data_IF_613949626161
#
_entry.id   IF_613949626161
#
_cell.length_a   1.000
_cell.length_b   1.000
_cell.length_c   1.000
_cell.angle_alpha   90.00
_cell.angle_beta   90.00
_cell.angle_gamma   90.00
#
_symmetry.space_group_name_H-M   'P 1'
#
loop_
_entity.id
_entity.type
_entity.pdbx_description
1 polymer ?
#
# COMPACT_ATOMS: atom_id res chain seq x y z
N UNK A 1 15.34 -8.45 26.98
CA UNK A 1 14.46 -8.64 25.27
C UNK A 1 15.52 -8.59 24.52
N UNK A 2 15.42 -10.06 23.95
CA UNK A 2 15.66 -10.09 22.51
C UNK A 2 15.04 -9.00 21.62
N UNK A 3 15.71 -8.16 20.48
CA UNK A 3 14.57 -7.65 19.71
C UNK A 3 14.26 -8.11 18.71
N UNK A 4 13.06 -8.53 18.63
CA UNK A 4 12.34 -9.46 17.38
C UNK A 4 12.61 -8.46 16.53
N UNK A 5 12.97 -9.41 15.24
CA UNK A 5 13.20 -8.98 13.61
C UNK A 5 12.10 -9.69 12.78
N UNK A 6 11.59 -9.10 11.86
CA UNK A 6 11.08 -9.44 10.80
C UNK A 6 11.61 -9.47 9.27
N UNK A 7 11.32 -10.50 8.47
CA UNK A 7 12.39 -10.37 7.15
C UNK A 7 10.83 -9.82 5.98
N UNK A 8 11.20 -8.64 5.61
CA UNK A 8 10.50 -7.76 4.57
C UNK A 8 11.75 -7.93 3.32
N UNK A 9 11.44 -8.74 2.03
CA UNK A 9 11.54 -9.14 0.66
C UNK A 9 13.26 -9.67 1.18
N UNK A 10 14.27 -9.38 1.14
CA UNK A 10 15.89 -9.59 1.64
C UNK A 10 16.48 -8.92 3.04
N UNK A 11 15.79 -8.11 3.51
CA UNK A 11 15.97 -7.11 4.73
C UNK A 11 15.61 -7.83 6.06
N UNK A 12 16.12 -7.62 7.21
CA UNK A 12 15.52 -7.86 8.43
C UNK A 12 15.44 -6.45 8.63
N UNK A 13 14.38 -6.03 8.97
CA UNK A 13 13.32 -5.23 10.05
C UNK A 13 13.49 -5.13 11.59
N UNK A 14 14.01 -4.22 11.84
CA UNK A 14 13.78 -4.24 13.79
C UNK A 14 14.77 -4.49 14.66
N UNK A 15 14.76 -4.03 15.86
CA UNK A 15 16.28 -3.60 16.90
C UNK A 15 17.62 -3.91 16.15
N UNK A 16 18.47 -3.45 16.42
CA UNK A 16 19.98 -3.36 15.44
C UNK A 16 20.41 -3.64 14.52
N UNK A 17 19.45 -3.94 13.27
CA UNK A 17 19.18 -3.79 11.70
C UNK A 17 19.16 -2.19 11.63
N UNK A 18 19.59 -1.58 10.16
CA UNK A 18 19.57 -0.28 9.54
C UNK A 18 18.17 -0.02 9.31
N UNK A 19 17.51 0.89 9.85
CA UNK A 19 16.42 1.85 9.38
C UNK A 19 15.92 1.51 7.93
N UNK A 20 14.97 0.74 7.82
CA UNK A 20 13.79 0.11 6.60
C UNK A 20 13.18 1.58 5.87
N UNK A 21 13.72 1.63 4.88
CA UNK A 21 12.77 3.02 4.40
C UNK A 21 12.00 2.65 3.25
N UNK A 22 11.10 2.79 3.41
CA UNK A 22 9.86 3.17 2.49
C UNK A 22 9.54 4.47 1.56
N UNK A 23 9.82 4.21 0.46
CA UNK A 23 9.34 6.12 -0.50
C UNK A 23 8.02 5.19 -0.75
N UNK A 24 7.05 6.15 -0.06
CA UNK A 24 5.49 6.28 -0.32
C UNK A 24 4.96 6.95 -1.58
N UNK A 25 4.99 6.19 -2.88
CA UNK A 25 4.56 6.59 -4.12
C UNK A 25 3.15 7.16 -3.92
N UNK A 26 2.16 6.17 -3.49
CA UNK A 26 0.94 6.45 -2.99
C UNK A 26 0.02 6.77 -4.78
N UNK A 27 -0.72 8.12 -4.46
CA UNK A 27 -1.37 8.29 -5.90
C UNK A 27 -0.15 9.77 -6.36
N UNK A 28 0.88 9.83 -5.62
CA UNK A 28 1.31 10.80 -6.59
C UNK A 28 2.09 10.75 -8.18
N UNK A 29 1.68 9.72 -8.45
CA UNK A 29 2.12 9.85 -9.70
C UNK A 29 0.78 10.24 -10.86
N UNK A 30 -0.57 10.54 -10.54
CA UNK A 30 -1.54 11.32 -11.06
C UNK A 30 -1.80 10.97 -11.84
N UNK A 31 -2.19 9.22 -11.86
CA UNK A 31 -2.45 8.39 -13.23
C UNK A 31 -1.57 8.34 -14.25
N UNK A 32 -0.21 8.81 -14.36
CA UNK A 32 0.41 8.79 -15.09
C UNK A 32 1.39 7.37 -15.22
N UNK A 33 1.43 6.33 -15.82
CA UNK A 33 2.47 5.39 -15.78
C UNK A 33 4.11 6.35 -15.46
N UNK A 34 4.49 6.65 -16.57
CA UNK A 34 5.52 7.55 -17.08
C UNK A 34 6.42 7.89 -15.87
N UNK A 35 5.38 9.17 -14.98
CA UNK A 35 5.39 9.57 -13.57
C UNK A 35 5.76 8.11 -12.39
N UNK A 36 4.93 7.76 -12.28
CA UNK A 36 5.13 6.27 -11.62
C UNK A 36 6.44 5.68 -11.58
N UNK A 37 7.37 5.73 -12.71
CA UNK A 37 8.48 4.97 -12.93
C UNK A 37 9.60 5.85 -12.79
N UNK A 38 9.27 7.15 -13.21
CA UNK A 38 10.49 8.38 -12.65
C UNK A 38 10.60 8.51 -10.71
N UNK A 39 9.37 8.19 -10.25
CA UNK A 39 9.60 8.51 -8.76
C UNK A 39 9.99 6.81 -8.43
N UNK A 40 9.79 5.84 -9.00
CA UNK A 40 10.67 4.40 -8.67
C UNK A 40 11.93 4.89 -8.72
N UNK A 41 12.67 5.60 -9.82
CA UNK A 41 14.08 5.53 -10.25
C UNK A 41 14.62 6.30 -9.37
N UNK A 42 13.70 7.36 -8.75
CA UNK A 42 14.67 8.27 -7.75
C UNK A 42 14.85 7.86 -6.42
N UNK A 43 13.77 6.79 -6.17
CA UNK A 43 13.92 6.17 -4.73
C UNK A 43 14.63 5.27 -4.76
N UNK A 44 14.81 4.61 -5.78
CA UNK A 44 15.78 3.53 -6.02
C UNK A 44 17.23 3.96 -5.78
N UNK A 45 17.27 5.57 -6.39
CA UNK A 45 18.49 6.10 -6.74
C UNK A 45 19.05 6.76 -5.53
N UNK A 46 18.10 7.51 -4.66
CA UNK A 46 18.51 7.72 -3.49
C UNK A 46 18.64 6.84 -1.94
N UNK A 47 18.63 5.18 -2.46
CA UNK A 47 18.59 4.18 -1.71
C UNK A 47 17.67 3.72 -1.04
N UNK A 48 16.44 3.85 -0.96
CA UNK A 48 15.43 3.52 -0.33
C UNK A 48 14.83 1.61 -0.83
N UNK A 49 14.49 1.74 0.57
CA UNK A 49 14.40 -0.15 0.81
C UNK A 49 13.24 -0.46 -0.38
N UNK A 50 12.25 -0.13 -0.31
CA UNK A 50 11.17 -0.29 -1.03
C UNK A 50 10.51 0.81 -1.55
N UNK A 51 9.75 1.18 -2.57
CA UNK A 51 8.31 1.67 -3.00
C UNK A 51 7.34 0.87 -2.60
N UNK A 52 6.11 1.83 -2.11
CA UNK A 52 4.71 2.03 -2.09
C UNK A 52 3.82 2.70 -2.70
N UNK A 53 2.85 2.03 -3.15
CA UNK A 53 1.54 1.98 -3.71
C UNK A 53 0.38 2.13 -2.58
N UNK A 54 -0.81 2.11 -3.61
CA UNK A 54 -2.60 1.86 -2.65
C UNK A 54 -3.31 1.14 -4.03
N UNK A 55 -3.29 0.07 -3.56
CA UNK A 55 -4.28 -0.19 -4.22
C UNK A 55 -6.11 -0.10 -3.91
N UNK A 56 -7.07 -0.07 -4.08
CA UNK A 56 -8.40 -0.27 -4.09
C UNK A 56 -9.87 -0.80 -4.92
N UNK A 57 -10.50 -1.06 -4.44
CA UNK A 57 -11.68 -1.11 -5.25
C UNK A 57 -12.73 0.27 -4.98
N UNK A 58 -12.64 1.25 -6.21
CA UNK A 58 -13.43 2.33 -5.64
C UNK A 58 -14.75 2.49 -5.38
N UNK A 59 -15.41 2.06 -5.93
CA UNK A 59 -17.21 1.63 -5.44
C UNK A 59 -17.25 0.75 -4.37
N UNK A 60 -16.08 0.22 -3.53
CA UNK A 60 -16.06 -0.38 -2.35
C UNK A 60 -15.57 0.75 -0.84
N UNK A 61 -14.88 1.17 -1.44
CA UNK A 61 -13.70 2.31 -0.10
C UNK A 61 -14.65 3.16 -0.19
N UNK A 62 -15.01 3.97 -1.14
CA UNK A 62 -15.58 4.93 -0.95
C UNK A 62 -17.63 4.94 -1.08
N UNK A 63 -18.00 5.96 -0.31
CA UNK A 63 -19.62 6.13 -0.56
C UNK A 63 -19.78 6.86 -1.99
N UNK A 64 -20.99 6.31 -2.43
CA UNK A 64 -21.86 7.37 -3.30
C UNK A 64 -21.88 8.74 -3.02
N UNK A 65 -22.17 8.64 -2.39
CA UNK A 65 -22.32 10.54 -1.76
C UNK A 65 -20.40 11.40 -1.88
N UNK A 66 -19.25 10.84 -1.19
CA UNK A 66 -18.19 11.13 -1.48
C UNK A 66 -17.84 10.93 -2.88
N UNK A 67 -18.27 9.84 -3.56
CA UNK A 67 -17.83 10.09 -4.98
C UNK A 67 -18.36 11.16 -5.50
N UNK A 68 -20.03 11.64 -5.59
CA UNK A 68 -20.66 12.54 -6.02
C UNK A 68 -19.81 14.12 -5.44
N UNK A 69 -19.15 13.99 -4.69
CA UNK A 69 -18.75 14.99 -4.48
C UNK A 69 -18.15 16.11 -5.55
N UNK A 70 -18.17 17.28 -6.23
CA UNK A 70 -18.11 18.39 -6.88
C UNK A 70 -16.42 18.35 -6.74
N UNK A 71 -15.03 18.42 -7.45
CA UNK A 71 -14.35 18.72 -7.33
C UNK A 71 -13.59 18.64 -8.54
N UNK A 72 -13.69 19.57 -9.54
CA UNK A 72 -12.49 19.53 -10.93
C UNK A 72 -11.17 19.28 -10.75
N UNK A 73 -10.89 18.27 -11.88
CA UNK A 73 -10.25 17.83 -11.69
C UNK A 73 -9.29 17.12 -13.16
N UNK A 74 -8.18 16.33 -13.99
CA UNK A 74 -7.84 16.12 -15.24
C UNK A 74 -9.04 14.75 -15.33
N UNK A 75 -9.37 14.45 -14.98
CA UNK A 75 -10.37 13.13 -14.93
C UNK A 75 -11.63 13.70 -15.18
N UNK A 76 -12.52 14.90 -14.67
CA UNK A 76 -13.78 14.76 -14.39
C UNK A 76 -13.99 16.04 -13.56
N UNK A 77 -15.15 16.06 -13.03
CA UNK A 77 -15.57 16.86 -12.34
C UNK A 77 -15.89 16.70 -10.76
N UNK A 78 -15.81 15.31 -10.25
CA UNK A 78 -16.12 15.10 -9.52
C UNK A 78 -15.37 13.76 -8.16
N UNK A 79 -14.94 14.42 -7.76
CA UNK A 79 -14.09 13.35 -6.74
C UNK A 79 -13.99 11.68 -6.96
N UNK A 80 -15.12 10.97 -7.64
CA UNK A 80 -14.75 10.22 -8.33
C UNK A 80 -13.97 10.00 -9.07
N UNK A 81 -14.23 10.78 -10.46
CA UNK A 81 -13.22 10.90 -11.42
C UNK A 81 -11.89 10.97 -11.13
N UNK A 82 -11.83 11.90 -10.07
CA UNK A 82 -10.07 11.79 -9.51
C UNK A 82 -9.66 10.28 -8.88
N UNK A 83 -10.39 9.53 -8.19
CA UNK A 83 -10.30 8.25 -7.81
C UNK A 83 -10.53 7.36 -8.38
N UNK A 84 -11.12 7.25 -9.57
CA UNK A 84 -10.90 5.92 -10.91
C UNK A 84 -9.42 6.89 -11.48
N UNK A 85 -9.83 7.71 -12.20
CA UNK A 85 -8.36 7.92 -12.70
C UNK A 85 -7.47 7.98 -11.87
N UNK A 86 -6.75 8.18 -10.83
CA UNK A 86 -5.63 7.44 -10.30
C UNK A 86 -5.48 5.88 -9.67
N UNK A 87 -6.87 5.14 -10.27
CA UNK A 87 -6.88 3.95 -9.89
C UNK A 87 -5.89 2.59 -11.07
N UNK A 88 -4.34 2.57 -10.93
CA UNK A 88 -4.01 1.88 -12.24
C UNK A 88 -4.70 -0.04 -11.91
N UNK A 89 -5.03 -0.15 -13.58
CA UNK A 89 -5.07 -1.35 -13.36
C UNK A 89 -4.10 -2.57 -13.65
N UNK A 90 -4.14 -4.19 -14.28
CA UNK A 90 -3.49 -4.74 -14.21
C UNK A 90 -2.25 -4.49 -14.97
N UNK A 91 -2.16 -4.00 -16.24
CA UNK A 91 -1.32 -3.39 -17.09
C UNK A 91 -0.54 -2.55 -16.29
N UNK A 92 -0.91 -1.42 -15.95
CA UNK A 92 0.17 -0.36 -15.14
C UNK A 92 1.10 -1.14 -13.95
N UNK A 93 0.22 -2.13 -12.92
CA UNK A 93 1.03 -2.84 -12.17
C UNK A 93 2.08 -3.76 -12.39
N UNK A 94 1.73 -4.25 -13.42
CA UNK A 94 2.62 -5.62 -15.01
C UNK A 94 3.77 -4.43 -14.86
N UNK A 95 3.65 -3.71 -15.33
CA UNK A 95 5.43 -2.43 -15.88
C UNK A 95 5.76 -1.80 -14.54
N UNK A 96 4.80 -1.64 -13.59
CA UNK A 96 5.36 -0.98 -11.95
C UNK A 96 6.38 -1.89 -11.50
N UNK A 97 6.23 -3.51 -11.69
CA UNK A 97 6.80 -4.54 -11.05
C UNK A 97 7.90 -5.16 -11.71
N UNK A 98 7.59 -4.95 -13.16
CA UNK A 98 8.53 -5.55 -14.25
C UNK A 98 9.83 -4.28 -13.63
N UNK A 99 9.58 -3.29 -13.73
CA UNK A 99 10.17 -1.95 -13.49
C UNK A 99 11.06 -2.10 -12.44
N UNK A 100 10.45 -2.30 -11.33
CA UNK A 100 10.95 -2.43 -9.98
C UNK A 100 12.26 -3.33 -9.83
N UNK A 101 12.00 -4.35 -10.10
CA UNK A 101 12.60 -5.82 -10.78
C UNK A 101 13.59 -5.12 -11.14
N UNK A 102 13.70 -4.90 -12.61
CA UNK A 102 14.83 -3.98 -13.36
C UNK A 102 15.71 -2.75 -12.39
N UNK A 103 15.10 -2.55 -11.42
CA UNK A 103 16.17 -1.57 -10.34
C UNK A 103 16.70 -1.72 -9.21
N UNK A 104 16.25 -3.37 -8.74
CA UNK A 104 16.36 -4.15 -7.79
C UNK A 104 15.81 -3.66 -6.26
N UNK A 105 14.73 -2.81 -6.52
CA UNK A 105 13.83 -2.43 -5.16
C UNK A 105 12.80 -2.92 -5.09
N UNK A 106 12.89 -3.41 -3.71
CA UNK A 106 11.16 -4.09 -3.54
C UNK A 106 10.50 -3.19 -3.45
N UNK A 107 8.56 -3.86 -3.83
CA UNK A 107 7.56 -3.04 -3.44
C UNK A 107 6.38 -4.03 -2.83
N UNK A 108 5.15 -2.80 -2.51
CA UNK A 108 4.61 -3.12 -1.82
C UNK A 108 2.89 -2.00 -2.28
N UNK A 109 1.79 -2.85 -1.47
CA UNK A 109 0.92 -1.69 -1.54
C UNK A 109 -0.17 -1.63 0.09
N UNK A 110 -0.44 -0.48 0.01
CA UNK A 110 -1.65 -0.34 1.23
C UNK A 110 -2.78 -0.94 0.34
N UNK A 111 -3.55 -2.37 0.79
CA UNK A 111 -4.62 -2.65 0.37
C UNK A 111 -6.03 -2.59 1.29
N UNK A 112 -6.72 -1.50 0.29
CA UNK A 112 -7.93 -0.83 1.01
C UNK A 112 -8.99 -2.27 1.14
N UNK A 113 -9.29 -2.45 0.53
CA UNK A 113 -10.22 -3.93 0.83
C UNK A 113 -9.58 -5.52 -0.14
N UNK A 114 -10.66 -6.53 0.18
CA UNK A 114 -10.13 -7.93 0.36
C UNK A 114 -9.92 -8.13 -1.29
N UNK A 115 -10.63 -7.46 -2.50
CA UNK A 115 -10.11 -7.37 -3.91
C UNK A 115 -8.34 -7.10 -4.08
N UNK A 116 -8.39 -6.01 -3.47
CA UNK A 116 -7.33 -5.42 -3.63
C UNK A 116 -6.33 -6.24 -2.63
N UNK A 117 -6.42 -6.67 -1.85
CA UNK A 117 -5.58 -8.03 -1.37
C UNK A 117 -5.08 -8.85 -2.25
N UNK A 118 -5.88 -9.40 -2.74
CA UNK A 118 -6.17 -10.71 -3.97
C UNK A 118 -5.57 -10.27 -5.35
N UNK A 119 -5.45 -8.72 -5.57
CA UNK A 119 -4.47 -8.39 -7.10
C UNK A 119 -3.42 -7.83 -6.31
N UNK A 120 -2.92 -7.97 -5.32
CA UNK A 120 -1.69 -7.32 -4.89
C UNK A 120 -0.72 -8.67 -4.67
N UNK A 121 -1.04 -9.86 -4.28
CA UNK A 121 -1.08 -11.35 -3.94
C UNK A 121 -0.43 -11.55 -5.41
N UNK A 122 -1.01 -11.10 -6.09
CA UNK A 122 -0.56 -12.18 -7.73
C UNK A 122 0.73 -11.59 -7.92
N UNK A 123 1.57 -10.47 -7.32
CA UNK A 123 2.76 -9.72 -7.46
C UNK A 123 3.65 -10.37 -6.65
N UNK A 124 3.22 -11.01 -5.63
CA UNK A 124 4.06 -11.88 -4.56
C UNK A 124 4.55 -10.64 -3.47
N UNK A 125 4.00 -9.81 -3.17
CA UNK A 125 4.63 -8.64 -2.48
C UNK A 125 5.47 -9.19 -1.06
N UNK A 126 6.44 -8.45 -0.77
CA UNK A 126 7.45 -8.52 0.04
C UNK A 126 6.65 -8.47 1.73
N UNK A 127 5.46 -8.06 1.62
CA UNK A 127 4.68 -7.47 2.98
C UNK A 127 3.33 -6.49 2.30
N UNK A 128 2.81 -6.42 3.64
CA UNK A 128 1.78 -5.40 3.20
C UNK A 128 1.37 -4.56 4.39
N UNK A 129 0.98 -3.60 4.20
CA UNK A 129 0.47 -2.18 4.77
C UNK A 129 -0.92 -2.24 4.57
N UNK A 130 -1.38 -1.88 6.03
CA UNK A 130 -2.84 -1.69 6.74
C UNK A 130 -2.78 -0.05 6.62
N UNK A 131 -3.53 0.88 6.02
CA UNK A 131 -3.95 2.45 6.33
C UNK A 131 -4.33 2.80 7.30
N UNK A 132 -3.84 3.39 8.68
CA UNK A 132 -4.36 4.00 9.65
C UNK A 132 -6.14 3.83 9.84
N UNK A 133 -6.56 4.21 8.51
CA UNK A 133 -8.10 4.35 8.45
C UNK A 133 -8.68 3.08 7.85
N UNK A 134 -8.04 2.23 7.79
CA UNK A 134 -8.37 0.61 8.19
C UNK A 134 -8.19 0.06 9.19
N UNK A 135 -7.90 0.38 10.39
CA UNK A 135 -6.99 -0.17 11.52
C UNK A 135 -7.78 -1.09 12.31
N UNK A 136 -9.26 -0.48 12.42
CA UNK A 136 -10.68 -0.87 13.08
C UNK A 136 -11.22 -1.86 11.72
N UNK A 137 -10.86 -2.35 10.73
CA UNK A 137 -11.72 -3.03 9.78
C UNK A 137 -11.10 -4.79 10.07
N UNK A 138 -11.57 -5.32 10.88
CA UNK A 138 -11.68 -6.45 11.85
C UNK A 138 -11.19 -7.58 10.25
N UNK A 139 -12.84 -7.15 8.90
CA UNK A 139 -12.58 -8.16 8.29
C UNK A 139 -11.52 -7.72 6.99
N UNK A 140 -11.18 -6.83 6.99
CA UNK A 140 -10.10 -6.82 5.89
C UNK A 140 -8.53 -6.91 6.92
N UNK A 141 -8.47 -6.86 8.14
CA UNK A 141 -6.91 -7.05 8.48
C UNK A 141 -7.11 -8.80 8.38
N UNK A 142 -8.25 -9.62 8.89
CA UNK A 142 -8.36 -11.12 8.82
C UNK A 142 -7.68 -11.63 7.47
N UNK A 143 -8.66 -10.90 6.03
CA UNK A 143 -8.39 -11.07 5.03
C UNK A 143 -6.81 -11.15 4.41
N UNK A 144 -5.81 -10.41 4.96
CA UNK A 144 -4.75 -9.92 5.16
C UNK A 144 -3.96 -10.87 5.92
N UNK A 145 -4.34 -11.25 6.96
CA UNK A 145 -3.84 -12.59 7.83
C UNK A 145 -3.91 -13.77 6.97
N UNK A 146 -4.48 -14.37 5.89
CA UNK A 146 -4.55 -15.27 5.77
C UNK A 146 -3.78 -15.85 4.81
N UNK A 147 -2.77 -14.87 4.11
CA UNK A 147 -1.27 -15.21 3.14
C UNK A 147 -0.60 -14.98 3.96
N UNK A 148 -0.35 -15.32 5.45
CA UNK A 148 1.17 -15.38 6.37
C UNK A 148 2.15 -14.42 6.21
N UNK A 149 2.36 -13.32 5.10
CA UNK A 149 2.81 -12.09 4.76
C UNK A 149 3.27 -11.11 5.77
N UNK A 150 4.47 -10.89 6.45
CA UNK A 150 4.79 -9.35 7.11
C UNK A 150 3.64 -8.72 6.77
N UNK A 151 3.29 -7.62 8.05
CA UNK A 151 2.40 -6.63 8.15
C UNK A 151 2.97 -5.39 8.43
N UNK A 152 2.73 -3.93 7.97
CA UNK A 152 3.53 -2.72 8.62
C UNK A 152 1.74 -2.25 8.62
N UNK A 153 1.71 -1.85 10.07
CA UNK A 153 0.51 -1.29 10.37
C UNK A 153 0.56 -0.09 11.17
N UNK A 154 -0.14 0.92 10.55
CA UNK A 154 -0.09 2.16 10.42
C UNK A 154 -1.28 2.51 12.05
N UNK A 155 -1.72 3.89 12.96
CA UNK A 155 -1.86 3.46 14.04
C UNK A 155 -2.10 5.10 14.18
N UNK A 156 -2.05 5.76 13.12
CA UNK A 156 -2.79 7.31 13.66
C UNK A 156 -3.70 7.16 13.67
N UNK A 157 -4.54 8.24 14.51
CA UNK A 157 -5.87 8.29 14.85
C UNK A 157 -6.65 7.53 15.60
N UNK A 158 -5.62 6.26 15.92
CA UNK A 158 -6.11 5.38 16.91
C UNK A 158 -5.88 5.59 18.06
N UNK A 159 -7.07 4.67 19.03
CA UNK A 159 -6.31 4.55 20.42
C UNK A 159 -5.58 3.11 20.93
N UNK A 160 -5.26 3.26 21.75
CA UNK A 160 -4.11 2.33 21.87
C UNK A 160 -5.06 0.82 22.05
N UNK A 161 -6.84 1.33 22.63
CA UNK A 161 -7.42 -0.29 22.87
C UNK A 161 -7.83 -0.93 21.32
N UNK A 162 -8.04 0.34 20.46
CA UNK A 162 -7.85 0.11 19.01
C UNK A 162 -6.92 -1.11 18.62
N UNK A 163 -5.42 -0.30 19.01
CA UNK A 163 -4.41 -1.03 17.92
C UNK A 163 -4.24 -2.71 19.06
N UNK A 164 -4.43 -2.58 20.45
CA UNK A 164 -4.06 -3.71 21.05
C UNK A 164 -5.05 -5.20 20.14
N UNK A 165 -6.40 -4.34 19.91
CA UNK A 165 -7.55 -5.21 19.14
C UNK A 165 -6.97 -5.51 17.72
N UNK A 166 -6.58 -4.67 16.84
CA UNK A 166 -5.64 -4.93 15.75
C UNK A 166 -4.57 -5.86 15.69
N UNK A 167 -3.93 -5.55 16.94
CA UNK A 167 -3.08 -6.89 17.10
C UNK A 167 -3.46 -8.03 17.22
N UNK A 168 -4.48 -8.59 18.14
CA UNK A 168 -5.50 -9.52 18.69
C UNK A 168 -5.92 -10.31 17.18
N UNK A 169 -6.44 -9.67 16.46
CA UNK A 169 -7.14 -9.84 14.95
C UNK A 169 -5.82 -10.30 13.71
N UNK A 170 -4.74 -9.76 14.11
CA UNK A 170 -3.71 -9.55 12.81
C UNK A 170 -2.90 -11.12 13.10
N UNK A 171 -2.92 -11.48 14.50
CA UNK A 171 -2.45 -12.80 15.31
C UNK A 171 -0.76 -12.16 15.74
#
# INVERSE_FOLDING_TARGET
MVGNTVKIGDKLVGRGQPCYVVAEIGINHNGSLKTAKELIKVSAEAGCNSVKFQKRTIDVVFTPEELARPRENPFGKTNGDLKRGLEFGLEEYQEIDQYCKELEIDWFASCWDEASVDFIEHFNPSCYKIASASLTDDELLRYHRKYGRPIILSTGMSTMEEIEHAIEVLG
#
